data_IF_095712817124
#
_entry.id   IF_095712817124
#
_cell.length_a   1.000
_cell.length_b   1.000
_cell.length_c   1.000
_cell.angle_alpha   90.00
_cell.angle_beta   90.00
_cell.angle_gamma   90.00
#
_symmetry.space_group_name_H-M   'P 1'
#
loop_
_entity.id
_entity.type
_entity.pdbx_description
1 polymer ?
#
# COMPACT_ATOMS: atom_id res chain seq x y z
N UNK A 1 -35.33 -41.73 -40.19
CA UNK A 1 -34.29 -43.04 -40.61
C UNK A 1 -33.49 -42.98 -41.32
N UNK A 2 -32.53 -42.27 -42.30
CA UNK A 2 -32.23 -42.23 -43.14
C UNK A 2 -30.51 -41.43 -42.54
N UNK A 3 -30.97 -40.32 -41.89
CA UNK A 3 -29.74 -39.78 -41.22
C UNK A 3 -28.98 -41.31 -39.70
N UNK A 4 -30.14 -41.65 -39.18
CA UNK A 4 -29.67 -42.87 -38.32
C UNK A 4 -28.18 -43.96 -38.69
N UNK A 5 -29.12 -44.27 -40.35
CA UNK A 5 -27.98 -44.98 -41.02
C UNK A 5 -26.69 -44.53 -41.25
N UNK A 6 -26.89 -43.21 -41.85
CA UNK A 6 -25.45 -42.70 -42.53
C UNK A 6 -24.56 -42.65 -41.25
N UNK A 7 -25.48 -41.74 -40.12
CA UNK A 7 -24.28 -41.61 -38.73
C UNK A 7 -23.68 -43.08 -38.39
N UNK A 8 -24.36 -43.99 -38.08
CA UNK A 8 -24.37 -45.19 -37.58
C UNK A 8 -23.06 -46.07 -38.76
N UNK A 9 -23.25 -46.20 -40.16
CA UNK A 9 -22.12 -46.16 -40.92
C UNK A 9 -20.81 -44.94 -41.37
N UNK A 10 -20.86 -44.03 -40.86
CA UNK A 10 -19.50 -43.08 -40.80
C UNK A 10 -18.73 -43.42 -39.27
N UNK A 11 -19.84 -43.95 -38.27
CA UNK A 11 -19.17 -44.51 -37.14
C UNK A 11 -18.33 -45.88 -37.28
N UNK A 12 -18.92 -46.64 -38.11
CA UNK A 12 -18.31 -47.65 -38.85
C UNK A 12 -17.24 -47.77 -39.70
N UNK A 13 -17.72 -46.53 -40.41
CA UNK A 13 -16.31 -46.75 -41.43
C UNK A 13 -15.05 -46.34 -40.89
N UNK A 14 -15.34 -45.56 -39.75
CA UNK A 14 -13.97 -44.95 -38.89
C UNK A 14 -13.82 -46.16 -37.54
N UNK A 15 -14.61 -47.27 -37.56
CA UNK A 15 -14.33 -48.06 -36.43
C UNK A 15 -13.24 -48.08 -35.41
N UNK A 16 -12.15 -48.59 -36.57
CA UNK A 16 -10.26 -48.59 -35.92
C UNK A 16 -9.85 -47.51 -35.23
N UNK A 17 -10.65 -46.27 -35.95
CA UNK A 17 -10.23 -44.86 -35.00
C UNK A 17 -10.50 -44.29 -33.69
N UNK A 18 -12.37 -44.70 -34.19
CA UNK A 18 -12.62 -44.98 -32.99
C UNK A 18 -12.71 -46.43 -32.26
N UNK A 19 -12.32 -46.92 -32.12
CA UNK A 19 -11.57 -48.38 -31.06
C UNK A 19 -10.10 -47.85 -30.61
N UNK A 20 -9.27 -47.55 -31.17
CA UNK A 20 -8.43 -46.51 -30.78
C UNK A 20 -8.42 -45.31 -29.82
N UNK A 21 -9.13 -44.69 -30.22
CA UNK A 21 -9.63 -43.61 -29.32
C UNK A 21 -10.38 -43.96 -28.12
N UNK A 22 -11.23 -44.89 -28.08
CA UNK A 22 -11.85 -45.65 -27.25
C UNK A 22 -11.19 -46.59 -26.05
N UNK A 23 -9.94 -46.50 -26.79
CA UNK A 23 -9.22 -47.54 -26.32
C UNK A 23 -8.00 -46.52 -25.37
N UNK A 24 -7.59 -45.57 -25.87
CA UNK A 24 -7.15 -44.47 -25.09
C UNK A 24 -7.50 -43.25 -24.76
N UNK A 25 -9.09 -43.45 -24.68
CA UNK A 25 -9.74 -42.38 -23.86
C UNK A 25 -9.82 -42.47 -22.83
N UNK A 26 -9.78 -43.68 -21.89
CA UNK A 26 -9.72 -44.31 -20.01
C UNK A 26 -8.55 -43.67 -20.07
N UNK A 27 -7.02 -43.97 -19.90
CA UNK A 27 -6.17 -43.40 -19.52
C UNK A 27 -5.81 -41.97 -19.77
N UNK A 28 -6.42 -41.49 -20.64
CA UNK A 28 -5.56 -40.07 -21.32
C UNK A 28 -6.85 -38.90 -20.12
N UNK A 29 -7.90 -39.45 -20.06
CA UNK A 29 -8.92 -38.83 -19.28
C UNK A 29 -8.75 -39.55 -17.48
N UNK A 30 -7.91 -39.95 -17.01
CA UNK A 30 -7.47 -40.20 -15.59
C UNK A 30 -6.48 -39.66 -15.78
N UNK A 31 -4.92 -39.65 -16.81
CA UNK A 31 -4.02 -38.55 -16.56
C UNK A 31 -4.68 -37.16 -16.10
N UNK A 32 -5.24 -36.75 -17.42
CA UNK A 32 -6.11 -35.53 -17.08
C UNK A 32 -6.65 -35.06 -16.15
N UNK A 33 -7.14 -36.21 -15.20
CA UNK A 33 -8.14 -35.69 -13.66
C UNK A 33 -7.10 -35.74 -13.04
N UNK A 34 -5.69 -36.52 -12.68
CA UNK A 34 -4.57 -36.25 -11.85
C UNK A 34 -4.08 -34.88 -12.02
N UNK A 35 -4.09 -34.98 -12.95
CA UNK A 35 -2.85 -33.39 -13.31
C UNK A 35 -3.92 -32.58 -12.73
N UNK A 36 -5.38 -32.20 -13.10
CA UNK A 36 -6.26 -31.06 -12.58
C UNK A 36 -6.07 -31.03 -10.78
N UNK A 37 -6.20 -32.68 -10.57
CA UNK A 37 -6.13 -32.41 -8.74
C UNK A 37 -4.64 -31.85 -8.26
N UNK A 38 -3.65 -32.20 -8.97
CA UNK A 38 -2.52 -31.52 -9.13
C UNK A 38 -2.31 -30.13 -8.97
N UNK A 39 -2.41 -29.83 -9.93
CA UNK A 39 -3.10 -28.16 -10.13
C UNK A 39 -4.04 -27.35 -9.22
N UNK A 40 -4.70 -28.26 -8.77
CA UNK A 40 -5.87 -27.75 -7.70
C UNK A 40 -5.27 -27.45 -6.37
N UNK A 41 -4.65 -28.40 -5.87
CA UNK A 41 -3.31 -28.73 -4.81
C UNK A 41 -2.67 -27.68 -4.47
N UNK A 42 -2.22 -27.43 -5.92
CA UNK A 42 -1.42 -26.00 -6.37
C UNK A 42 -1.77 -24.65 -6.04
N UNK A 43 -3.37 -24.65 -6.72
CA UNK A 43 -3.81 -23.12 -6.53
C UNK A 43 -4.18 -23.21 -5.00
N UNK A 44 -5.00 -24.13 -3.94
CA UNK A 44 -4.74 -24.13 -2.86
C UNK A 44 -3.85 -23.68 -2.03
N UNK A 45 -2.40 -24.03 -2.45
CA UNK A 45 -1.14 -23.80 -1.69
C UNK A 45 -0.83 -22.43 -1.82
N UNK A 46 -1.02 -22.06 -3.38
CA UNK A 46 -0.85 -20.34 -3.69
C UNK A 46 -1.89 -19.47 -2.63
N UNK A 47 -3.09 -20.17 -3.19
CA UNK A 47 -3.93 -19.22 -1.94
C UNK A 47 -3.99 -18.81 -0.54
N UNK A 48 -3.46 -20.07 -0.38
CA UNK A 48 -2.86 -19.86 1.50
C UNK A 48 -1.76 -19.26 1.77
N UNK A 49 -0.43 -19.38 0.54
CA UNK A 49 0.39 -18.71 0.85
C UNK A 49 0.36 -16.76 0.68
N UNK A 50 -1.26 -16.26 -0.19
CA UNK A 50 -1.46 -15.01 -0.55
C UNK A 50 -2.03 -14.63 1.20
N UNK A 51 -3.28 -15.51 1.35
CA UNK A 51 -4.30 -14.92 2.39
C UNK A 51 -3.88 -15.21 3.50
N UNK A 52 -2.68 -16.16 3.77
CA UNK A 52 -2.76 -17.06 5.22
C UNK A 52 -3.69 -18.37 5.35
N UNK A 53 -3.22 -19.60 5.52
CA UNK A 53 -3.73 -20.75 6.00
C UNK A 53 -2.73 -21.55 7.23
N UNK A 54 -3.10 -22.38 7.56
CA UNK A 54 -2.58 -23.12 8.55
C UNK A 54 -0.85 -23.80 7.64
N UNK A 55 -0.05 -23.47 8.30
CA UNK A 55 0.94 -23.86 7.93
C UNK A 55 1.93 -23.15 7.23
N UNK A 56 1.88 -21.53 6.73
CA UNK A 56 2.24 -21.03 6.26
C UNK A 56 3.02 -19.80 7.29
N UNK A 57 4.13 -19.75 7.42
CA UNK A 57 4.79 -19.13 8.57
C UNK A 57 4.81 -17.36 8.16
N UNK A 58 4.58 -17.10 7.28
CA UNK A 58 4.18 -15.84 6.75
C UNK A 58 3.42 -15.49 5.47
N UNK A 59 2.63 -14.69 4.90
CA UNK A 59 2.04 -14.89 4.14
C UNK A 59 1.73 -13.08 3.65
N UNK A 60 1.70 -13.22 2.27
CA UNK A 60 1.73 -11.38 1.81
C UNK A 60 0.65 -10.48 2.28
N UNK A 61 -0.49 -11.41 2.88
CA UNK A 61 -1.16 -9.97 3.63
C UNK A 61 -0.86 -9.53 4.51
N UNK A 62 -0.67 -10.18 5.56
CA UNK A 62 -0.19 -10.27 6.77
C UNK A 62 1.30 -9.37 6.90
N UNK A 63 2.14 -9.45 5.51
CA UNK A 63 3.12 -8.32 5.50
C UNK A 63 3.08 -7.22 4.80
N UNK A 64 2.02 -6.72 4.16
CA UNK A 64 1.47 -5.79 3.87
C UNK A 64 -0.10 -5.13 5.23
N UNK A 65 -0.41 -5.81 5.94
CA UNK A 65 -1.10 -5.14 6.81
C UNK A 65 0.12 -4.79 8.29
N UNK A 66 0.81 -5.36 8.31
CA UNK A 66 1.89 -4.90 9.30
C UNK A 66 2.59 -4.15 8.72
N UNK A 67 2.78 -3.48 7.63
CA UNK A 67 3.53 -2.50 6.99
C UNK A 67 2.45 -1.15 7.19
N UNK A 68 1.13 -1.27 6.80
CA UNK A 68 0.28 -0.31 7.03
C UNK A 68 0.37 0.00 8.50
N UNK A 69 0.06 -0.49 9.36
CA UNK A 69 0.35 -0.28 10.80
C UNK A 69 1.30 0.23 11.44
N UNK A 70 2.55 -0.37 10.90
CA UNK A 70 3.59 0.93 11.06
C UNK A 70 3.64 2.19 10.41
N UNK A 71 3.16 2.25 9.28
CA UNK A 71 3.22 3.96 8.48
C UNK A 71 1.76 3.97 9.36
N UNK A 72 1.10 3.57 9.87
CA UNK A 72 0.17 4.23 10.68
C UNK A 72 0.71 4.93 11.86
N UNK A 73 0.99 4.08 12.91
CA UNK A 73 2.54 4.71 14.04
C UNK A 73 3.63 5.43 13.44
N UNK A 74 4.19 5.59 12.27
CA UNK A 74 5.00 6.47 12.24
C UNK A 74 4.08 7.87 11.64
N UNK A 75 2.66 7.67 11.33
CA UNK A 75 2.32 9.33 10.82
C UNK A 75 1.52 9.61 12.36
N UNK A 76 1.53 8.98 13.47
CA UNK A 76 1.08 9.60 14.66
C UNK A 76 2.68 10.11 15.02
N UNK A 77 3.89 9.72 15.25
CA UNK A 77 5.46 10.28 15.15
C UNK A 77 5.17 11.70 14.91
N UNK A 78 4.84 11.82 13.45
CA UNK A 78 4.93 12.96 12.22
C UNK A 78 4.29 14.14 12.68
N UNK A 79 2.53 13.90 13.13
CA UNK A 79 2.28 14.35 13.60
C UNK A 79 2.36 14.97 15.54
N UNK A 80 2.80 14.29 16.17
CA UNK A 80 3.47 14.71 17.15
C UNK A 80 4.42 15.57 17.35
N UNK A 81 5.02 15.56 16.30
CA UNK A 81 6.33 16.39 15.59
C UNK A 81 6.14 17.56 15.41
N UNK A 82 5.13 17.65 14.27
CA UNK A 82 5.17 18.49 14.07
C UNK A 82 3.90 19.24 14.97
N UNK A 83 3.15 19.03 16.15
CA UNK A 83 2.77 20.30 16.78
C UNK A 83 3.69 20.60 17.99
N UNK A 84 4.64 19.49 18.49
CA UNK A 84 5.90 20.03 19.18
C UNK A 84 6.72 21.05 18.19
N UNK A 85 6.83 21.12 17.03
CA UNK A 85 7.40 22.57 16.46
C UNK A 85 6.46 23.69 16.48
N UNK A 86 5.44 23.24 16.30
CA UNK A 86 4.27 24.61 16.29
C UNK A 86 4.78 25.26 17.59
N UNK A 87 4.55 24.38 19.02
CA UNK A 87 4.16 25.02 20.50
C UNK A 87 5.87 25.65 20.98
N UNK A 88 7.14 25.19 19.85
CA UNK A 88 8.19 25.06 19.96
C UNK A 88 8.37 27.08 19.27
N UNK A 89 7.66 26.99 18.33
CA UNK A 89 7.38 28.37 17.30
C UNK A 89 7.06 29.44 18.58
N UNK A 90 5.45 28.79 18.86
CA UNK A 90 4.70 29.99 19.58
C UNK A 90 5.94 30.58 20.93
N UNK A 91 6.39 29.31 21.55
CA UNK A 91 6.99 30.05 22.87
C UNK A 91 8.27 30.46 22.45
N UNK A 92 9.09 30.30 21.23
CA UNK A 92 10.15 31.19 20.85
C UNK A 92 9.40 32.61 20.69
N UNK A 93 8.45 32.49 20.23
CA UNK A 93 7.58 34.22 19.15
C UNK A 93 7.44 34.97 20.38
N UNK A 94 7.05 34.17 21.75
CA UNK A 94 6.63 34.88 22.79
C UNK A 94 7.95 35.92 23.05
N UNK A 95 9.15 35.23 23.05
CA UNK A 95 10.02 36.40 23.67
C UNK A 95 10.46 37.60 22.72
N UNK A 96 9.88 38.73 23.34
CA UNK A 96 10.32 40.20 22.65
C UNK A 96 11.36 40.57 23.26
N UNK A 97 12.47 41.11 22.90
CA UNK A 97 13.66 42.05 23.34
C UNK A 97 13.71 43.47 23.35
N UNK A 98 13.77 43.97 23.99
CA UNK A 98 13.61 45.36 24.41
C UNK A 98 14.82 45.79 23.44
N UNK A 99 14.32 46.97 22.40
CA UNK A 99 15.06 47.54 21.75
C UNK A 99 15.47 48.81 21.89
N UNK A 100 17.00 49.61 21.88
CA UNK A 100 16.78 51.44 22.18
C UNK A 100 17.46 51.34 20.88
N UNK A 101 17.25 52.65 20.21
CA UNK A 101 16.77 53.41 19.10
C UNK A 101 17.21 54.65 19.81
N UNK A 102 18.43 55.38 19.33
CA UNK A 102 18.65 56.74 19.64
C UNK A 102 18.39 57.84 18.46
N UNK A 103 17.54 58.95 18.62
CA UNK A 103 17.59 60.06 17.70
C UNK A 103 18.43 60.93 17.76
N UNK A 104 19.28 61.00 16.67
CA UNK A 104 20.31 62.48 17.04
C UNK A 104 19.99 63.62 15.83
N UNK A 105 20.42 64.92 16.77
CA UNK A 105 19.96 66.00 15.56
C UNK A 105 21.59 66.41 15.70
N UNK A 106 22.25 66.81 14.36
CA UNK A 106 23.37 67.47 14.70
C UNK A 106 23.36 68.74 14.69
N UNK A 107 24.17 69.11 15.41
CA UNK A 107 23.82 70.76 15.74
C UNK A 107 25.52 70.79 15.07
N UNK A 108 25.88 72.13 14.31
CA UNK A 108 26.97 72.47 13.82
C UNK A 108 27.75 73.46 14.38
N UNK A 109 28.81 73.26 14.72
CA UNK A 109 29.73 73.85 15.55
C UNK A 109 30.88 74.39 14.59
N UNK A 110 30.57 75.62 13.77
CA UNK A 110 31.69 76.68 13.13
C UNK A 110 32.40 75.77 12.33
N UNK A 111 33.17 74.53 11.82
CA UNK A 111 34.03 73.72 10.93
C UNK A 111 33.64 72.40 11.02
N UNK A 112 32.76 72.02 11.76
CA UNK A 112 32.26 70.67 11.97
C UNK A 112 30.54 70.42 11.97
N UNK A 113 30.16 69.52 12.89
CA UNK A 113 29.08 69.10 13.48
C UNK A 113 29.14 68.12 14.89
N UNK A 114 28.23 68.57 15.82
CA UNK A 114 28.46 67.45 16.69
C UNK A 114 26.91 67.15 16.71
N UNK A 115 26.82 65.59 16.63
CA UNK A 115 25.75 64.52 16.22
C UNK A 115 24.93 64.38 18.68
N UNK A 116 23.83 65.12 18.92
CA UNK A 116 23.54 65.41 19.82
C UNK A 116 22.24 64.34 19.89
N UNK A 117 21.97 63.24 20.87
CA UNK A 117 20.86 62.25 20.91
C UNK A 117 19.46 63.56 21.48
N UNK A 118 18.84 63.42 20.41
CA UNK A 118 17.79 64.32 21.11
C UNK A 118 16.70 63.18 21.27
N UNK A 119 16.23 62.04 21.43
CA UNK A 119 15.17 60.92 21.57
C UNK A 119 15.83 59.61 22.09
N UNK A 120 15.15 58.96 22.83
CA UNK A 120 15.21 57.57 23.20
C UNK A 120 14.38 56.87 22.79
N UNK A 121 14.07 56.08 22.23
CA UNK A 121 12.94 55.03 21.78
C UNK A 121 12.92 53.79 21.93
N UNK A 122 11.89 53.57 22.82
CA UNK A 122 12.05 52.05 23.46
C UNK A 122 11.08 51.09 22.31
N UNK A 123 11.62 50.03 21.62
CA UNK A 123 10.43 49.74 20.91
C UNK A 123 11.00 47.59 21.35
N UNK A 124 9.91 47.23 20.68
CA UNK A 124 10.39 45.57 21.04
C UNK A 124 10.37 44.91 19.97
N UNK A 125 11.00 44.57 20.03
CA UNK A 125 11.63 43.58 18.53
C UNK A 125 11.59 41.90 18.64
N UNK A 126 11.20 41.12 17.91
CA UNK A 126 11.08 40.01 17.70
C UNK A 126 12.21 39.35 17.07
N UNK A 127 13.65 38.92 18.16
CA UNK A 127 14.37 38.82 17.27
C UNK A 127 15.13 37.48 16.97
N UNK A 128 13.92 36.25 17.05
CA UNK A 128 13.23 35.10 16.53
C UNK A 128 12.04 34.79 15.52
N UNK A 129 11.58 35.92 15.19
CA UNK A 129 10.75 35.62 14.00
C UNK A 129 10.71 34.95 12.76
N UNK A 130 12.29 35.00 11.98
CA UNK A 130 12.44 34.10 11.11
C UNK A 130 12.46 32.66 11.56
N UNK A 131 12.99 32.06 12.65
CA UNK A 131 13.13 30.94 13.86
C UNK A 131 11.24 30.23 13.90
N UNK A 132 10.72 31.33 14.47
CA UNK A 132 9.44 31.15 14.53
C UNK A 132 9.14 30.65 12.82
N UNK A 133 8.81 31.04 12.10
CA UNK A 133 7.88 30.98 10.84
C UNK A 133 8.98 29.66 10.29
N UNK A 134 10.27 29.80 10.00
CA UNK A 134 10.85 28.11 9.55
C UNK A 134 10.33 26.87 10.69
N UNK A 135 9.73 27.28 11.79
CA UNK A 135 9.26 26.28 12.53
C UNK A 135 7.86 25.52 12.49
N UNK A 136 7.23 26.82 11.84
CA UNK A 136 5.75 26.67 11.09
C UNK A 136 5.83 25.60 9.92
N UNK A 137 6.85 26.77 9.20
CA UNK A 137 6.86 25.70 7.74
C UNK A 137 7.56 24.37 7.85
N UNK A 138 8.06 23.93 8.38
CA UNK A 138 8.46 22.65 9.06
C UNK A 138 7.45 21.77 9.55
N UNK A 139 6.67 22.34 10.71
CA UNK A 139 5.54 21.76 10.84
C UNK A 139 4.30 21.23 9.56
N UNK A 140 3.88 22.53 8.72
CA UNK A 140 3.45 22.00 7.73
C UNK A 140 4.04 21.04 6.92
N UNK A 141 4.89 20.74 6.42
CA UNK A 141 5.80 20.21 5.68
C UNK A 141 5.92 18.54 6.09
N UNK A 142 6.05 18.31 7.79
CA UNK A 142 5.83 17.30 8.28
C UNK A 142 3.78 16.87 8.19
N UNK A 143 2.82 17.79 8.79
CA UNK A 143 1.56 17.89 7.99
C UNK A 143 1.52 17.22 6.83
N UNK A 144 1.87 17.36 5.35
CA UNK A 144 1.62 16.74 4.69
C UNK A 144 2.43 15.69 4.32
N UNK A 145 3.72 15.72 5.10
CA UNK A 145 4.38 13.73 4.88
C UNK A 145 2.92 12.85 5.66
N UNK A 146 2.75 13.72 6.89
CA UNK A 146 1.46 12.55 7.62
C UNK A 146 0.43 12.65 6.75
N UNK A 147 -0.08 13.25 5.72
CA UNK A 147 -1.07 12.95 5.12
C UNK A 147 -0.55 11.71 4.20
N UNK A 148 0.89 12.17 3.17
CA UNK A 148 1.14 10.68 2.31
C UNK A 148 1.57 9.44 3.08
N UNK A 149 1.78 9.19 4.50
CA UNK A 149 1.59 8.02 4.96
C UNK A 149 0.29 7.52 5.61
N UNK A 150 -0.79 8.01 5.60
CA UNK A 150 -2.23 7.90 5.57
C UNK A 150 -2.81 7.39 4.12
N UNK A 151 -2.36 7.80 3.31
CA UNK A 151 -2.72 7.60 1.86
C UNK A 151 -1.87 6.30 1.35
N UNK A 152 -0.74 6.02 1.81
CA UNK A 152 -0.23 4.98 1.82
C UNK A 152 -0.70 3.75 2.55
N UNK A 153 -0.83 4.14 4.10
CA UNK A 153 -1.52 2.59 4.41
C UNK A 153 -2.58 2.45 4.07
N UNK A 154 -3.68 3.65 3.76
CA UNK A 154 -5.38 2.78 2.86
C UNK A 154 -4.58 2.36 1.67
N UNK A 155 -3.49 2.57 0.73
CA UNK A 155 -3.21 1.80 -0.41
C UNK A 155 -3.04 0.35 0.28
N UNK A 156 -1.99 0.54 1.16
CA UNK A 156 -1.77 -1.23 1.53
C UNK A 156 -2.53 -1.81 1.91
N UNK A 157 -3.97 -1.31 2.86
CA UNK A 157 -5.18 -2.02 3.08
C UNK A 157 -5.87 -2.57 1.87
N UNK A 158 -5.88 -1.96 0.93
CA UNK A 158 -6.74 -1.95 -0.31
C UNK A 158 -5.89 -2.88 -1.03
N UNK A 159 -4.46 -3.08 -0.87
CA UNK A 159 -3.73 -4.49 -1.71
C UNK A 159 -3.91 -5.68 -0.60
N UNK A 160 -4.19 -5.63 0.57
CA UNK A 160 -4.45 -6.73 1.53
C UNK A 160 -5.54 -6.66 1.27
N UNK A 161 -6.73 -6.72 0.85
CA UNK A 161 -8.03 -6.90 0.51
C UNK A 161 -8.04 -7.35 -0.47
N UNK A 162 -7.03 -7.10 -2.09
CA UNK A 162 -6.72 -7.72 -3.12
C UNK A 162 -5.93 -8.59 -3.11
N UNK A 163 -5.43 -8.96 -2.31
CA UNK A 163 -4.76 -10.33 -2.14
C UNK A 163 -5.53 -11.56 -1.13
N UNK A 164 -6.35 -10.96 -0.41
CA UNK A 164 -6.97 -11.65 0.41
C UNK A 164 -8.44 -12.37 -0.89
N UNK A 165 -8.85 -11.49 -1.58
CA UNK A 165 -9.41 -11.95 -2.89
C UNK A 165 -8.97 -12.88 -3.82
N UNK A 166 -7.89 -12.30 -4.12
CA UNK A 166 -6.90 -13.63 -4.94
C UNK A 166 -6.57 -14.54 -4.43
N UNK A 167 -6.27 -14.51 -3.12
CA UNK A 167 -6.17 -16.07 -2.67
C UNK A 167 -7.27 -17.17 -1.99
N UNK A 168 -8.94 -16.49 -1.95
CA UNK A 168 -10.12 -16.82 -2.31
C UNK A 168 -10.40 -17.72 -3.95
N UNK A 169 -10.02 -16.34 -4.63
CA UNK A 169 -10.59 -16.85 -6.06
C UNK A 169 -9.34 -18.50 -6.36
N UNK A 170 -8.22 -18.26 -6.09
CA UNK A 170 -7.54 -19.70 -6.12
C UNK A 170 -7.88 -20.88 -5.48
N UNK A 171 -8.52 -20.26 -4.13
CA UNK A 171 -8.96 -21.47 -3.21
C UNK A 171 -10.19 -21.89 -4.10
N UNK A 172 -10.80 -21.56 -4.72
CA UNK A 172 -12.31 -21.97 -5.55
C UNK A 172 -11.57 -22.61 -6.75
N UNK A 173 -11.10 -21.99 -7.35
CA UNK A 173 -10.37 -22.48 -9.18
C UNK A 173 -10.00 -24.14 -8.08
N UNK A 174 -8.77 -23.81 -7.23
CA UNK A 174 -8.13 -24.89 -7.03
C UNK A 174 -9.27 -26.64 -6.71
N UNK A 175 -10.58 -26.01 -5.60
CA UNK A 175 -11.38 -26.85 -5.97
C UNK A 175 -12.36 -27.38 -6.68
N UNK A 176 -12.71 -26.27 -8.05
CA UNK A 176 -12.98 -26.68 -8.58
C UNK A 176 -12.17 -27.80 -9.91
N UNK A 177 -10.81 -27.47 -9.79
CA UNK A 177 -9.87 -28.62 -10.52
C UNK A 177 -9.87 -30.03 -9.70
N UNK A 178 -10.04 -29.39 -8.17
CA UNK A 178 -9.79 -31.46 -7.45
C UNK A 178 -11.38 -32.13 -8.10
N UNK A 179 -12.08 -31.24 -8.20
CA UNK A 179 -13.98 -31.91 -8.23
C UNK A 179 -13.89 -32.33 -9.55
N UNK A 180 -13.34 -31.65 -10.70
CA UNK A 180 -13.40 -31.58 -11.65
C UNK A 180 -12.49 -32.97 -12.28
N UNK A 181 -11.46 -32.88 -12.00
CA UNK A 181 -10.13 -34.23 -11.86
C UNK A 181 -10.75 -35.72 -11.28
N UNK A 182 -11.33 -35.12 -10.01
CA UNK A 182 -12.30 -36.81 -9.47
C UNK A 182 -12.83 -37.04 -10.24
N UNK A 183 -13.91 -36.03 -10.63
CA UNK A 183 -14.82 -36.54 -12.07
C UNK A 183 -14.75 -37.66 -13.25
N UNK A 184 -13.94 -36.52 -14.11
CA UNK A 184 -13.22 -37.33 -15.01
C UNK A 184 -12.31 -38.77 -14.24
N UNK A 185 -12.00 -38.95 -13.46
CA UNK A 185 -11.38 -40.21 -12.86
C UNK A 185 -12.60 -41.22 -12.46
N UNK A 186 -13.48 -41.00 -12.48
CA UNK A 186 -14.42 -41.76 -12.02
C UNK A 186 -15.34 -42.12 -13.35
N UNK A 187 -15.30 -41.28 -14.24
CA UNK A 187 -15.86 -41.92 -15.67
C UNK A 187 -14.72 -42.87 -16.01
N UNK A 188 -13.43 -43.22 -15.69
CA UNK A 188 -12.72 -43.71 -16.41
C UNK A 188 -12.27 -45.13 -14.94
N UNK A 189 -13.17 -45.01 -14.39
CA UNK A 189 -12.84 -46.40 -13.13
C UNK A 189 -14.65 -47.31 -13.44
#
# INVERSE_FOLDING_TARGET
MIAFFKALCLIWKNRHQLARLLELLPPALAAAGESMQQAGQGAISAGNFIKGGDGAPVNARQVVEQAAEALAAGKQKVDDTADFLEDAGSEIGKVKVPTVSFTTTSIPVGIGSVEVVNGITLAQASLFGPVNDALTDSAEKLRAVSTHLQATAANLHSAAAALNDAGNGFKSVGNFLISSGGALKQITE
#
